data_IF_051856401095
#
_entry.id   IF_051856401095
#
_cell.length_a   1.000
_cell.length_b   1.000
_cell.length_c   1.000
_cell.angle_alpha   90.00
_cell.angle_beta   90.00
_cell.angle_gamma   90.00
#
_symmetry.space_group_name_H-M   'P 1'
#
loop_
_entity.id
_entity.type
_entity.pdbx_description
1 polymer ?
#
# COMPACT_ATOMS: atom_id res chain seq x y z
N UNK A 1 -32.02 -40.51 84.85
CA UNK A 1 -30.39 -40.32 85.07
C UNK A 1 -30.11 -39.44 83.54
N UNK A 2 -30.04 -38.47 83.58
CA UNK A 2 -28.49 -37.15 83.00
C UNK A 2 -28.01 -37.86 82.12
N UNK A 3 -27.70 -37.13 81.38
CA UNK A 3 -26.82 -36.14 81.15
C UNK A 3 -27.12 -35.08 79.64
N UNK A 4 -27.10 -34.18 79.66
CA UNK A 4 -27.27 -33.00 78.57
C UNK A 4 -25.87 -32.91 77.89
N UNK A 5 -25.53 -33.12 76.33
CA UNK A 5 -24.25 -32.63 75.85
C UNK A 5 -24.50 -31.39 75.07
N UNK A 6 -23.56 -30.32 75.35
CA UNK A 6 -24.09 -29.17 74.50
C UNK A 6 -23.74 -29.19 72.64
N UNK A 7 -24.69 -28.41 71.98
CA UNK A 7 -24.41 -28.51 71.02
C UNK A 7 -23.57 -27.31 70.27
N UNK A 8 -22.53 -27.42 70.03
CA UNK A 8 -21.50 -26.48 69.42
C UNK A 8 -21.56 -25.67 67.91
N UNK A 9 -22.93 -24.99 67.56
CA UNK A 9 -23.09 -24.83 66.05
C UNK A 9 -22.05 -24.21 65.85
N UNK A 10 -21.02 -24.62 65.24
CA UNK A 10 -20.25 -24.02 63.92
C UNK A 10 -20.86 -22.81 62.89
N UNK A 11 -20.65 -21.83 63.11
CA UNK A 11 -21.29 -20.97 61.72
C UNK A 11 -20.43 -20.99 61.06
N UNK A 12 -20.34 -21.74 59.73
CA UNK A 12 -19.63 -21.09 58.63
C UNK A 12 -20.23 -19.96 57.93
N UNK A 13 -18.97 -18.93 58.40
CA UNK A 13 -19.34 -17.39 57.15
C UNK A 13 -18.69 -17.83 56.11
N UNK A 14 -19.44 -18.14 55.16
CA UNK A 14 -18.58 -18.16 53.69
C UNK A 14 -19.06 -16.53 53.02
N UNK A 15 -17.95 -16.66 52.63
CA UNK A 15 -17.59 -15.11 52.65
C UNK A 15 -17.65 -15.09 51.22
N UNK A 16 -18.29 -14.72 50.09
CA UNK A 16 -18.20 -14.79 48.48
C UNK A 16 -17.11 -13.43 48.11
N UNK A 17 -16.17 -14.19 47.99
CA UNK A 17 -15.30 -12.65 47.32
C UNK A 17 -16.01 -12.55 45.90
N UNK A 18 -16.49 -11.03 45.81
CA UNK A 18 -17.25 -11.43 44.24
C UNK A 18 -16.14 -10.84 43.25
N UNK A 19 -15.34 -11.75 42.90
CA UNK A 19 -14.55 -11.33 41.57
C UNK A 19 -15.44 -10.47 40.43
N UNK A 20 -15.25 -8.99 40.46
CA UNK A 20 -15.23 -8.10 39.62
C UNK A 20 -14.87 -8.28 38.81
N UNK A 21 -14.84 -9.25 37.23
CA UNK A 21 -14.53 -9.11 36.20
C UNK A 21 -14.74 -7.36 35.65
N UNK A 22 -13.55 -6.96 35.88
CA UNK A 22 -13.97 -5.44 35.06
C UNK A 22 -13.66 -5.73 33.35
N UNK A 23 -14.10 -6.43 32.62
CA UNK A 23 -14.18 -6.30 31.27
C UNK A 23 -13.55 -4.98 30.90
N UNK A 24 -12.11 -5.01 30.29
CA UNK A 24 -11.21 -3.97 29.76
C UNK A 24 -11.66 -3.74 28.44
N UNK A 25 -13.43 -3.33 28.25
CA UNK A 25 -13.37 -2.40 27.08
C UNK A 25 -12.49 -2.20 26.41
N UNK A 26 -11.70 -3.21 24.66
CA UNK A 26 -10.91 -2.50 24.19
C UNK A 26 -11.63 -1.37 23.39
N UNK A 27 -11.35 -0.32 24.01
CA UNK A 27 -11.68 0.85 23.21
C UNK A 27 -11.21 0.65 22.04
N UNK A 28 -11.49 0.30 20.87
CA UNK A 28 -10.97 0.78 19.61
C UNK A 28 -11.11 2.02 19.03
N UNK A 29 -9.80 2.48 19.78
CA UNK A 29 -9.19 3.94 19.24
C UNK A 29 -8.84 3.74 18.24
N UNK A 30 -9.66 4.51 17.21
CA UNK A 30 -9.59 5.23 16.05
C UNK A 30 -8.28 5.65 15.44
N UNK A 31 -7.13 4.65 15.37
CA UNK A 31 -5.76 4.98 15.11
C UNK A 31 -6.06 6.05 13.85
N UNK A 32 -6.16 7.54 14.01
CA UNK A 32 -6.00 8.34 13.32
C UNK A 32 -5.10 8.27 11.71
N UNK A 33 -5.92 8.11 11.17
CA UNK A 33 -5.52 7.12 9.35
C UNK A 33 -4.59 8.38 9.22
N UNK A 34 -4.15 9.25 10.33
CA UNK A 34 -3.27 10.00 9.24
C UNK A 34 -1.78 9.54 9.12
N UNK A 35 -1.18 8.54 9.99
CA UNK A 35 0.02 8.11 9.95
C UNK A 35 -0.23 6.72 8.65
N UNK A 36 0.92 6.51 7.89
CA UNK A 36 0.87 5.68 6.73
C UNK A 36 1.10 4.60 7.39
N UNK A 37 -0.03 3.01 7.56
CA UNK A 37 0.69 2.03 7.77
C UNK A 37 1.93 1.52 7.19
N UNK A 38 2.93 1.20 7.98
CA UNK A 38 4.11 0.69 7.50
C UNK A 38 3.65 -1.03 6.42
N UNK A 39 2.55 -1.48 6.45
CA UNK A 39 1.91 -2.24 5.62
C UNK A 39 2.14 -1.56 3.85
N UNK A 40 0.87 -0.56 4.38
CA UNK A 40 0.96 0.49 2.77
C UNK A 40 2.35 0.73 2.44
N UNK A 41 3.26 1.36 3.11
CA UNK A 41 4.73 1.82 2.81
C UNK A 41 5.09 0.70 1.63
N UNK A 42 5.00 -0.94 2.20
CA UNK A 42 6.02 -2.08 1.74
C UNK A 42 5.28 -1.85 0.01
N UNK A 43 3.65 -2.33 0.53
CA UNK A 43 2.79 -2.51 -0.83
C UNK A 43 3.23 -1.45 -1.78
N UNK A 44 3.08 -0.28 -1.62
CA UNK A 44 3.37 0.92 -2.06
C UNK A 44 5.01 0.02 -3.10
N UNK A 45 6.15 0.06 -2.52
CA UNK A 45 7.60 -0.59 -2.83
C UNK A 45 7.50 -1.64 -4.16
N UNK A 46 6.27 -2.49 -3.38
CA UNK A 46 5.77 -3.73 -4.54
C UNK A 46 5.70 -3.12 -5.75
N UNK A 47 4.76 -2.30 -5.45
CA UNK A 47 3.89 -1.90 -6.53
C UNK A 47 4.57 -0.90 -7.77
N UNK A 48 5.65 -0.37 -6.87
CA UNK A 48 6.59 0.62 -7.85
C UNK A 48 7.60 -0.54 -8.66
N UNK A 49 7.81 -1.12 -7.44
CA UNK A 49 9.00 -2.45 -8.57
C UNK A 49 8.61 -3.63 -9.38
N UNK A 50 7.01 -4.03 -9.33
CA UNK A 50 6.49 -4.51 -10.31
C UNK A 50 6.29 -3.87 -11.30
N UNK A 51 5.51 -2.47 -11.04
CA UNK A 51 5.83 -1.34 -12.54
C UNK A 51 6.95 -1.04 -13.54
N UNK A 52 8.26 -1.02 -12.69
CA UNK A 52 9.66 -1.09 -13.10
C UNK A 52 10.10 -1.79 -13.79
N UNK A 53 9.49 -3.43 -13.70
CA UNK A 53 10.00 -4.57 -14.17
C UNK A 53 9.03 -4.41 -15.18
N UNK A 54 7.58 -4.74 -15.38
CA UNK A 54 7.02 -4.88 -16.73
C UNK A 54 7.29 -3.91 -17.28
N UNK A 55 7.66 -2.95 -17.24
CA UNK A 55 8.29 -1.32 -18.26
C UNK A 55 9.62 -1.91 -18.80
N UNK A 56 10.33 -2.43 -17.93
CA UNK A 56 11.85 -2.65 -18.37
C UNK A 56 11.66 -4.20 -19.04
N UNK A 57 10.93 -5.10 -19.28
CA UNK A 57 10.01 -6.44 -19.76
C UNK A 57 9.84 -6.22 -21.09
N UNK A 58 9.17 -5.03 -21.19
CA UNK A 58 7.82 -4.96 -21.91
C UNK A 58 6.32 -5.27 -21.63
N UNK A 59 6.45 -5.80 -20.82
CA UNK A 59 4.85 -6.67 -20.18
C UNK A 59 3.84 -5.78 -20.08
N UNK A 60 3.08 -5.11 -21.11
CA UNK A 60 2.25 -4.02 -21.89
C UNK A 60 1.30 -4.76 -20.68
N UNK A 61 0.32 -6.06 -20.64
CA UNK A 61 -0.61 -6.33 -19.85
C UNK A 61 -0.62 -5.76 -17.98
N UNK A 62 0.74 -6.29 -17.67
CA UNK A 62 0.80 -6.04 -16.33
C UNK A 62 0.98 -4.53 -16.40
N UNK A 63 1.53 -3.78 -16.94
CA UNK A 63 1.58 -2.07 -16.91
C UNK A 63 0.19 -1.59 -16.68
N UNK A 64 -0.43 -2.14 -18.11
CA UNK A 64 -2.27 -1.54 -17.84
C UNK A 64 -2.81 -2.17 -16.24
N UNK A 65 -2.03 -3.03 -15.65
CA UNK A 65 -2.81 -3.54 -14.57
C UNK A 65 -2.53 -2.38 -12.97
N UNK A 66 -1.70 -1.50 -13.66
CA UNK A 66 -0.98 -0.44 -12.65
C UNK A 66 -1.84 0.70 -13.18
N UNK A 67 -2.66 0.58 -14.02
CA UNK A 67 -2.88 2.11 -14.57
C UNK A 67 -4.61 2.24 -14.17
N UNK A 68 -4.85 3.23 -13.16
CA UNK A 68 -6.47 3.47 -13.06
C UNK A 68 -6.26 4.76 -12.48
N UNK A 69 -7.67 5.72 -13.09
CA UNK A 69 -7.77 6.72 -12.20
C UNK A 69 -8.52 6.26 -11.13
N UNK A 70 -8.59 7.47 -10.00
CA UNK A 70 -9.01 7.47 -9.19
C UNK A 70 -10.32 6.79 -8.88
N UNK A 71 -11.43 7.28 -10.22
CA UNK A 71 -12.78 6.76 -10.75
C UNK A 71 -13.02 5.46 -11.45
N UNK A 72 -11.58 4.61 -10.43
CA UNK A 72 -12.13 3.43 -11.08
C UNK A 72 -11.68 2.93 -12.35
N UNK A 73 -11.78 3.91 -13.58
CA UNK A 73 -11.38 3.84 -15.08
C UNK A 73 -10.28 3.35 -15.06
N UNK A 74 -10.03 2.78 -16.37
CA UNK A 74 -9.07 2.28 -16.99
C UNK A 74 -8.55 3.37 -17.85
N UNK A 75 -6.65 3.90 -17.89
CA UNK A 75 -6.26 4.71 -18.76
C UNK A 75 -5.83 4.42 -20.15
N UNK A 76 -6.24 4.80 -20.32
CA UNK A 76 -6.31 4.70 -22.66
C UNK A 76 -4.67 5.32 -22.69
N UNK A 77 -3.89 4.44 -23.20
CA UNK A 77 -2.42 5.00 -23.33
C UNK A 77 -2.47 4.25 -25.15
N UNK A 78 -1.19 4.99 -25.46
CA UNK A 78 -0.92 4.49 -26.71
C UNK A 78 0.34 3.54 -26.56
N UNK A 79 0.09 2.37 -26.66
CA UNK A 79 1.13 1.33 -26.86
C UNK A 79 2.49 1.46 -27.53
N UNK A 80 2.15 2.27 -29.05
CA UNK A 80 3.29 2.34 -29.84
C UNK A 80 3.93 3.56 -29.38
N UNK A 81 3.95 4.44 -28.27
CA UNK A 81 5.08 4.83 -28.07
C UNK A 81 6.22 3.90 -27.61
N UNK A 82 5.75 2.91 -26.66
CA UNK A 82 6.76 2.62 -25.97
C UNK A 82 6.52 0.88 -26.67
N UNK A 83 6.17 0.76 -27.89
CA UNK A 83 6.95 -0.39 -27.97
C UNK A 83 7.95 -0.24 -29.03
N UNK A 84 8.55 0.99 -29.47
CA UNK A 84 9.59 1.89 -30.29
C UNK A 84 10.41 2.20 -29.80
N UNK A 85 10.34 1.58 -28.31
CA UNK A 85 11.53 1.96 -27.26
C UNK A 85 11.76 1.11 -26.44
N UNK A 86 13.13 0.75 -26.02
CA UNK A 86 13.69 -0.28 -24.99
C UNK A 86 14.46 0.72 -23.95
N UNK A 87 13.50 0.32 -22.33
CA UNK A 87 14.23 0.69 -21.31
C UNK A 87 15.06 -0.25 -21.20
N UNK A 88 16.10 0.32 -20.70
CA UNK A 88 17.74 -0.14 -20.06
C UNK A 88 17.79 -0.14 -18.84
N UNK A 89 17.59 1.06 -18.44
CA UNK A 89 17.20 1.14 -16.79
C UNK A 89 16.36 2.03 -15.95
N UNK A 90 15.48 1.52 -15.09
CA UNK A 90 14.99 2.32 -14.03
C UNK A 90 15.21 2.58 -12.99
N UNK A 91 15.16 4.00 -12.08
CA UNK A 91 15.57 3.96 -11.39
C UNK A 91 15.06 4.96 -10.48
N UNK A 92 14.45 4.56 -9.47
CA UNK A 92 13.52 5.22 -8.26
C UNK A 92 14.36 6.40 -7.92
N UNK A 93 14.54 7.78 -7.92
CA UNK A 93 15.39 8.73 -7.47
C UNK A 93 14.39 9.09 -5.74
N UNK A 94 13.04 9.40 -5.95
CA UNK A 94 12.44 9.87 -4.29
C UNK A 94 10.97 9.22 -4.61
N UNK A 95 10.59 8.80 -3.26
CA UNK A 95 8.82 8.22 -2.93
C UNK A 95 8.47 8.98 -1.80
N UNK A 96 7.56 10.54 -2.23
CA UNK A 96 7.25 10.73 -1.41
C UNK A 96 5.79 10.38 -0.47
N UNK A 97 4.91 9.84 0.21
CA UNK A 97 3.61 9.68 0.86
C UNK A 97 3.29 10.80 1.20
N UNK A 98 2.07 11.14 0.68
CA UNK A 98 1.33 12.62 1.24
C UNK A 98 0.38 11.99 2.57
N UNK A 99 0.06 12.89 3.08
CA UNK A 99 -0.86 12.85 4.39
C UNK A 99 -1.54 12.26 4.60
N UNK A 100 -1.57 11.13 5.20
CA UNK A 100 -2.88 10.24 5.11
C UNK A 100 -2.32 8.80 4.87
N UNK A 101 -1.25 8.94 3.61
CA UNK A 101 -0.95 7.63 3.67
C UNK A 101 -1.79 6.92 2.23
N UNK A 102 -2.68 7.81 1.57
CA UNK A 102 -3.22 7.15 0.26
C UNK A 102 -3.02 7.58 -0.75
N UNK A 103 -2.22 8.29 -0.73
CA UNK A 103 -1.10 9.36 -2.45
C UNK A 103 -0.11 9.48 -1.98
N UNK A 104 0.57 8.70 -2.97
CA UNK A 104 2.23 9.29 -2.90
C UNK A 104 2.60 9.58 -4.52
N UNK A 105 3.84 10.43 -4.49
CA UNK A 105 4.46 10.77 -5.66
C UNK A 105 5.80 10.42 -5.76
N UNK A 106 6.11 9.53 -6.94
CA UNK A 106 7.11 8.58 -6.97
C UNK A 106 8.22 9.38 -8.54
N UNK A 107 9.18 9.94 -8.25
CA UNK A 107 9.79 10.20 -9.39
C UNK A 107 10.92 9.57 -9.91
N UNK A 108 11.06 9.01 -10.81
CA UNK A 108 11.72 7.82 -11.78
C UNK A 108 12.78 8.52 -12.85
N UNK A 109 13.74 7.86 -13.17
CA UNK A 109 14.71 8.49 -14.63
C UNK A 109 14.78 7.35 -14.99
N UNK A 110 14.15 7.54 -16.15
CA UNK A 110 14.40 6.12 -17.10
C UNK A 110 15.16 6.48 -18.83
N UNK A 111 16.37 5.29 -18.42
CA UNK A 111 16.91 5.28 -19.56
C UNK A 111 16.59 4.44 -20.69
N UNK A 112 16.19 4.61 -21.95
CA UNK A 112 15.34 3.84 -23.09
C UNK A 112 16.39 4.65 -24.14
N UNK A 113 16.11 3.68 -25.05
CA UNK A 113 16.77 3.91 -26.97
C UNK A 113 15.56 3.46 -27.43
N UNK A 114 15.81 4.24 -28.58
CA UNK A 114 15.11 3.62 -29.36
C UNK A 114 15.30 2.85 -30.15
N UNK A 115 14.38 2.17 -30.80
CA UNK A 115 15.00 0.71 -31.51
C UNK A 115 15.70 0.42 -33.15
N UNK A 116 14.53 1.48 -33.71
CA UNK A 116 15.12 2.10 -35.09
C UNK A 116 16.27 2.96 -35.23
N UNK A 117 16.36 3.79 -34.37
CA UNK A 117 17.90 4.27 -34.34
C UNK A 117 19.19 4.60 -33.10
N UNK A 118 19.07 3.12 -32.41
CA UNK A 118 19.57 3.20 -31.22
C UNK A 118 20.04 4.07 -30.33
N UNK A 119 19.39 5.18 -30.89
CA UNK A 119 19.46 6.46 -30.06
C UNK A 119 19.75 6.42 -28.61
N UNK A 120 20.33 6.56 -27.31
CA UNK A 120 20.52 6.77 -25.63
C UNK A 120 19.56 7.89 -25.77
N UNK A 121 18.13 7.73 -24.49
CA UNK A 121 18.00 8.90 -24.36
C UNK A 121 17.84 8.50 -22.73
N UNK A 122 17.76 9.62 -21.77
CA UNK A 122 16.91 9.49 -20.56
C UNK A 122 15.87 10.76 -20.05
N UNK A 123 15.25 10.27 -19.06
CA UNK A 123 14.06 11.27 -19.05
C UNK A 123 13.83 10.90 -17.60
N UNK A 124 13.54 12.33 -16.90
CA UNK A 124 12.67 11.95 -15.62
C UNK A 124 10.68 11.80 -15.88
N UNK A 125 10.37 10.94 -14.75
CA UNK A 125 9.14 10.98 -14.64
C UNK A 125 8.61 11.09 -13.68
N UNK A 126 7.45 11.84 -13.17
CA UNK A 126 6.75 12.28 -12.00
C UNK A 126 5.52 11.52 -12.33
N UNK A 127 5.24 10.44 -11.07
CA UNK A 127 4.28 9.59 -11.19
C UNK A 127 3.63 9.60 -10.01
N UNK A 128 1.80 9.86 -10.06
CA UNK A 128 1.23 9.83 -9.17
C UNK A 128 0.45 8.51 -8.96
N UNK A 129 0.46 8.05 -7.80
CA UNK A 129 0.10 7.10 -7.19
C UNK A 129 -1.09 7.29 -6.03
N UNK A 130 -1.96 6.41 -6.05
CA UNK A 130 -3.44 6.35 -5.61
C UNK A 130 -3.42 5.11 -4.97
N UNK A 131 -3.94 4.99 -3.49
CA UNK A 131 -4.54 3.60 -3.01
C UNK A 131 -5.54 3.39 -2.70
N UNK A 132 -5.54 1.99 -3.30
CA UNK A 132 -7.65 1.80 -3.26
C UNK A 132 -7.54 1.08 -1.90
N UNK A 133 -8.36 1.29 -1.14
CA UNK A 133 -8.51 0.78 0.29
C UNK A 133 -9.06 -0.37 0.26
N UNK A 134 -10.32 -0.75 -1.05
CA UNK A 134 -10.92 -1.36 -1.39
C UNK A 134 -10.26 -3.30 -2.05
N UNK A 135 -9.35 -2.40 -2.36
CA UNK A 135 -9.01 -3.83 -3.09
C UNK A 135 -6.85 -3.56 -2.57
N UNK A 136 -6.99 -3.18 -1.35
CA UNK A 136 -5.73 -3.23 -1.03
C UNK A 136 -4.61 -3.21 -1.49
N UNK A 137 -4.34 -1.94 -2.92
CA UNK A 137 -3.84 -1.75 -3.85
C UNK A 137 -3.18 -0.70 -4.14
N UNK A 138 -2.30 -0.27 -4.89
CA UNK A 138 -1.64 0.89 -5.59
C UNK A 138 -2.09 0.97 -6.48
N UNK A 139 -2.57 2.04 -7.36
CA UNK A 139 -2.48 2.36 -8.61
C UNK A 139 -1.76 3.75 -9.23
N UNK A 140 -1.15 3.76 -10.62
CA UNK A 140 -0.67 4.94 -10.38
C UNK A 140 -2.20 5.87 -11.72
N UNK A 141 -1.90 6.38 -11.19
CA UNK A 141 -3.43 7.86 -11.71
C UNK A 141 -2.82 8.16 -12.92
N UNK A 142 -1.29 8.61 -13.30
CA UNK A 142 -1.16 9.37 -14.68
C UNK A 142 -0.80 8.88 -15.65
N UNK A 143 -0.68 9.01 -17.05
CA UNK A 143 -0.39 8.25 -18.03
C UNK A 143 1.11 7.84 -18.36
N UNK A 144 1.04 6.86 -19.16
CA UNK A 144 2.64 6.55 -19.31
C UNK A 144 3.29 7.28 -19.83
N UNK A 145 4.23 8.22 -19.57
CA UNK A 145 5.38 9.03 -19.92
C UNK A 145 5.77 8.76 -21.58
N UNK A 146 5.16 9.70 -22.23
CA UNK A 146 5.78 9.53 -23.98
C UNK A 146 7.47 9.61 -23.49
N UNK A 147 7.77 8.47 -24.33
CA UNK A 147 9.27 8.11 -24.61
C UNK A 147 9.70 9.00 -25.52
N UNK A 148 9.15 10.06 -26.73
CA UNK A 148 9.63 10.75 -27.25
C UNK A 148 10.40 11.53 -27.47
N UNK A 149 11.50 11.82 -28.01
CA UNK A 149 12.63 12.45 -27.60
C UNK A 149 12.16 14.37 -27.94
N UNK A 150 12.39 15.37 -27.08
CA UNK A 150 12.06 16.55 -27.24
C UNK A 150 12.72 17.01 -28.77
N UNK A 151 11.49 17.70 -29.56
CA UNK A 151 12.07 18.17 -30.80
C UNK A 151 12.52 19.19 -30.64
#
# INVERSE_FOLDING_TARGET
MKNAVGKMACYFLVSIVGISLTSCGITSTNIDSRISSPARVNLLEDAVKSYAQSLKWGYFEEILQHQRTKDGQKINFSLQSISRHRIVSYRNLSKLLEQGGMSARVVAEVEFYEIDTGMLSKKFFVQEWWYDGVRDRWYINSSIPSLEAPH
#
